data_IF_918166119191
#
_entry.id   IF_918166119191
#
_cell.length_a   1.000
_cell.length_b   1.000
_cell.length_c   1.000
_cell.angle_alpha   90.00
_cell.angle_beta   90.00
_cell.angle_gamma   90.00
#
_symmetry.space_group_name_H-M   'P 1'
#
loop_
_entity.id
_entity.type
_entity.pdbx_description
1 polymer ?
#
# COMPACT_ATOMS: atom_id res chain seq x y z
N UNK A 1 1.36 -9.26 7.95
CA UNK A 1 0.45 -7.51 8.43
C UNK A 1 1.44 -6.78 8.67
N UNK A 2 0.57 -5.73 8.70
CA UNK A 2 1.32 -4.63 9.58
C UNK A 2 0.22 -3.03 9.43
N UNK A 3 0.88 -2.29 9.42
CA UNK A 3 -0.09 -0.52 9.13
C UNK A 3 0.17 -0.04 8.02
N UNK A 4 -0.45 0.84 7.89
CA UNK A 4 -0.38 2.33 6.47
C UNK A 4 -1.34 2.86 7.31
N UNK A 5 -0.99 4.39 7.74
CA UNK A 5 -0.81 5.04 8.36
C UNK A 5 -1.72 4.63 9.72
N UNK A 6 -2.69 4.56 9.94
CA UNK A 6 -3.43 3.96 11.37
C UNK A 6 -4.78 3.17 10.59
N UNK A 7 -4.60 2.88 9.93
CA UNK A 7 -5.20 1.37 8.67
C UNK A 7 -4.33 0.16 9.39
N UNK A 8 -4.78 -0.10 9.35
CA UNK A 8 -4.12 -2.49 9.58
C UNK A 8 -4.27 -2.94 8.04
N UNK A 9 -3.26 -3.44 7.83
CA UNK A 9 -2.80 -4.01 6.60
C UNK A 9 -2.61 -5.85 7.08
N UNK A 10 -3.13 -6.39 6.12
CA UNK A 10 -2.68 -7.95 6.04
C UNK A 10 -2.71 -8.64 5.02
N UNK A 11 -2.22 -9.58 4.75
CA UNK A 11 -2.03 -10.50 3.61
C UNK A 11 -2.90 -11.82 3.36
N UNK A 12 -4.18 -12.34 3.79
CA UNK A 12 -4.86 -13.03 3.90
C UNK A 12 -4.63 -14.32 2.93
N UNK A 13 -4.23 -15.41 3.15
CA UNK A 13 -4.19 -16.40 2.31
C UNK A 13 -5.13 -17.41 1.77
N UNK A 14 -6.35 -16.82 2.27
CA UNK A 14 -7.95 -16.89 2.15
C UNK A 14 -8.78 -15.98 1.93
N UNK A 15 -9.56 -16.05 0.63
CA UNK A 15 -10.31 -14.70 0.72
C UNK A 15 -12.00 -14.91 0.62
N UNK A 16 -13.33 -14.72 1.01
CA UNK A 16 -14.53 -15.32 0.57
C UNK A 16 -14.73 -13.96 -0.38
N UNK A 17 -16.25 -14.90 -1.14
CA UNK A 17 -16.96 -13.66 -1.88
C UNK A 17 -17.62 -12.62 -0.43
N UNK A 18 -17.94 -11.48 -0.95
CA UNK A 18 -18.37 -10.49 -0.09
C UNK A 18 -17.19 -9.97 1.23
N UNK A 19 -16.41 -10.75 1.60
CA UNK A 19 -15.22 -10.66 2.74
C UNK A 19 -14.64 -9.40 2.62
N UNK A 20 -14.83 -8.49 3.68
CA UNK A 20 -13.80 -7.29 3.44
C UNK A 20 -12.65 -7.47 4.03
N UNK A 21 -11.62 -7.15 3.12
CA UNK A 21 -10.46 -7.61 3.61
C UNK A 21 -9.41 -6.33 4.00
N UNK A 22 -8.10 -6.09 4.31
CA UNK A 22 -7.11 -5.43 4.95
C UNK A 22 -5.87 -5.25 3.45
N UNK A 23 -5.94 -5.82 2.71
CA UNK A 23 -4.95 -6.12 1.85
C UNK A 23 -5.01 -4.81 0.47
N UNK A 24 -5.90 -3.80 0.39
CA UNK A 24 -6.42 -2.62 -0.44
C UNK A 24 -6.49 -1.66 0.16
N UNK A 25 -5.77 -0.30 -0.10
CA UNK A 25 -6.21 0.84 1.00
C UNK A 25 -6.24 1.68 -0.81
N UNK A 26 -6.98 3.28 0.05
CA UNK A 26 -6.54 4.15 -1.27
C UNK A 26 -6.48 5.51 -0.32
N UNK A 27 -5.39 5.75 -0.78
CA UNK A 27 -4.46 6.82 -0.19
C UNK A 27 -4.88 8.10 -0.74
N UNK A 28 -5.94 9.13 -0.18
CA UNK A 28 -6.22 10.38 -1.01
C UNK A 28 -5.50 11.43 -0.94
N UNK A 29 -5.04 12.38 -1.70
CA UNK A 29 -4.34 13.15 -2.09
C UNK A 29 -3.66 13.89 -0.48
N UNK A 30 -4.96 14.69 0.29
CA UNK A 30 -4.40 15.42 1.15
C UNK A 30 -3.79 13.95 2.43
N UNK A 31 -4.01 12.99 2.42
CA UNK A 31 -2.99 12.12 3.14
C UNK A 31 -1.44 12.08 2.47
N UNK A 32 -1.46 11.77 1.40
CA UNK A 32 -0.75 11.89 0.74
C UNK A 32 0.60 12.61 0.96
N UNK A 33 0.14 14.08 0.91
CA UNK A 33 0.76 15.16 1.12
C UNK A 33 1.16 15.48 2.31
N UNK A 34 0.68 14.64 3.46
CA UNK A 34 0.97 14.61 5.16
C UNK A 34 1.83 13.87 5.05
N UNK A 35 2.10 12.72 4.20
CA UNK A 35 2.77 11.86 4.23
C UNK A 35 2.26 10.49 4.87
N UNK A 36 2.37 8.95 4.48
CA UNK A 36 1.93 7.78 5.28
C UNK A 36 3.03 7.35 5.33
N UNK A 37 2.81 6.64 6.89
CA UNK A 37 4.03 5.87 7.45
C UNK A 37 3.56 4.50 7.28
N UNK A 38 4.26 3.67 6.40
CA UNK A 38 4.07 2.19 6.88
C UNK A 38 5.23 1.49 7.68
N UNK A 39 4.57 0.45 8.43
CA UNK A 39 5.19 0.05 9.58
C UNK A 39 4.75 -1.92 9.14
N UNK A 40 6.09 -2.46 8.80
CA UNK A 40 6.02 -3.77 9.15
C UNK A 40 6.97 -4.13 10.31
N UNK A 41 5.97 -4.71 11.38
CA UNK A 41 6.26 -4.83 12.63
C UNK A 41 6.39 -6.59 12.91
N UNK A 42 6.49 -7.23 11.42
CA UNK A 42 6.88 -8.72 12.08
C UNK A 42 8.62 -8.73 11.80
N UNK A 43 9.02 -9.69 12.52
CA UNK A 43 10.54 -9.74 12.50
C UNK A 43 10.72 -10.69 11.22
N UNK A 44 9.67 -11.33 10.53
CA UNK A 44 10.38 -12.76 9.80
C UNK A 44 9.95 -12.45 8.95
N UNK A 45 8.84 -11.66 8.53
CA UNK A 45 7.84 -12.03 7.61
C UNK A 45 7.90 -10.55 6.45
N UNK A 46 8.62 -10.44 5.38
CA UNK A 46 8.37 -9.47 4.48
C UNK A 46 6.85 -8.58 4.52
N UNK A 47 6.88 -7.51 4.54
CA UNK A 47 5.47 -6.75 4.22
C UNK A 47 5.96 -6.20 2.79
N UNK A 48 4.86 -7.03 1.66
CA UNK A 48 5.06 -6.86 0.13
C UNK A 48 4.24 -5.84 -0.08
N UNK A 49 4.19 -4.66 -1.16
CA UNK A 49 3.21 -3.52 -1.56
C UNK A 49 3.15 -3.68 -2.52
N UNK A 50 2.34 -3.48 -3.61
CA UNK A 50 2.19 -3.04 -4.66
C UNK A 50 1.93 -1.76 -4.79
N UNK A 51 2.82 -0.40 -5.17
CA UNK A 51 2.21 0.74 -5.02
C UNK A 51 1.73 1.21 -6.66
N UNK A 52 0.24 1.49 -6.49
CA UNK A 52 -0.01 2.13 -7.83
C UNK A 52 -0.50 3.99 -7.44
N UNK A 53 0.30 4.67 -8.36
CA UNK A 53 0.50 5.98 -8.36
C UNK A 53 -0.25 6.41 -9.45
N UNK A 54 -1.43 7.52 -9.40
CA UNK A 54 -2.14 8.26 -10.33
C UNK A 54 -1.05 8.69 -11.48
N UNK A 55 -1.98 8.69 -12.61
CA UNK A 55 -1.25 9.32 -13.74
C UNK A 55 -0.86 10.98 -13.15
N UNK A 56 0.47 10.70 -14.36
CA UNK A 56 1.14 12.51 -13.81
C UNK A 56 1.81 12.48 -12.57
N UNK A 57 2.15 11.57 -11.71
CA UNK A 57 2.70 11.43 -10.28
C UNK A 57 4.37 11.77 -10.68
N UNK A 58 4.81 12.96 -10.48
CA UNK A 58 6.41 13.53 -11.08
C UNK A 58 7.47 12.44 -10.39
N UNK A 59 6.61 12.14 -8.71
CA UNK A 59 7.94 10.54 -8.89
C UNK A 59 7.91 9.50 -9.03
N UNK A 60 7.09 9.08 -9.96
CA UNK A 60 7.01 7.83 -10.77
C UNK A 60 7.53 7.89 -12.06
N UNK A 61 8.07 9.44 -12.60
CA UNK A 61 8.45 9.38 -13.87
C UNK A 61 10.24 8.55 -14.36
N UNK A 62 11.03 8.64 -12.85
CA UNK A 62 12.28 8.30 -12.92
C UNK A 62 12.31 6.68 -12.62
N UNK A 63 10.51 6.12 -12.87
CA UNK A 63 10.56 4.51 -11.78
C UNK A 63 10.12 4.10 -13.93
N UNK A 64 10.14 5.13 -15.00
CA UNK A 64 9.43 4.48 -16.01
C UNK A 64 10.70 3.68 -16.69
N UNK A 65 10.70 2.32 -16.89
CA UNK A 65 11.91 1.90 -17.78
C UNK A 65 11.37 2.02 -19.42
N UNK A 66 12.54 2.24 -19.74
CA UNK A 66 12.62 2.65 -21.63
C UNK A 66 11.90 1.16 -21.99
N UNK A 67 10.96 1.65 -22.85
CA UNK A 67 10.98 0.14 -22.92
C UNK A 67 11.21 -0.85 -24.71
#
# INVERSE_FOLDING_TARGET
YGKLGATPVSTPSMIRFGQLTEDELFVTAAAAKEGVRIENPSRTDPLVILKHFGPGNPDAEPLRKDR
#
